data_IF_383315245611
#
_entry.id   IF_383315245611
#
_cell.length_a   1.000
_cell.length_b   1.000
_cell.length_c   1.000
_cell.angle_alpha   90.00
_cell.angle_beta   90.00
_cell.angle_gamma   90.00
#
_symmetry.space_group_name_H-M   'P 1'
#
loop_
_entity.id
_entity.type
_entity.pdbx_description
1 polymer ?
#
# COMPACT_ATOMS: atom_id res chain seq x y z
N UNK A 1 63.50 -3.24 -3.50
CA UNK A 1 62.14 -2.35 -3.18
C UNK A 1 62.25 -1.49 -4.36
N UNK A 2 60.28 -1.74 -4.71
CA UNK A 2 59.89 -0.91 -5.92
C UNK A 2 59.61 0.09 -4.97
N UNK A 3 60.28 1.62 -5.35
CA UNK A 3 59.34 2.50 -4.73
C UNK A 3 58.37 2.88 -5.28
N UNK A 4 56.87 2.86 -4.56
CA UNK A 4 56.06 3.46 -5.09
C UNK A 4 55.57 4.93 -5.28
N UNK A 5 56.43 5.85 -4.72
CA UNK A 5 56.43 7.02 -5.91
C UNK A 5 56.80 6.97 -7.21
N UNK A 6 58.07 6.49 -7.71
CA UNK A 6 58.45 6.30 -9.03
C UNK A 6 57.44 6.05 -10.06
N UNK A 7 56.74 4.45 -9.71
CA UNK A 7 55.72 3.94 -10.42
C UNK A 7 54.24 4.69 -10.15
N UNK A 8 54.04 5.59 -9.20
CA UNK A 8 52.82 6.24 -9.60
C UNK A 8 53.29 7.41 -10.80
N UNK A 9 54.34 8.21 -10.69
CA UNK A 9 54.85 9.04 -11.36
C UNK A 9 54.64 8.48 -13.17
N UNK A 10 55.33 7.52 -13.09
CA UNK A 10 55.42 6.51 -14.42
C UNK A 10 54.08 6.59 -15.40
N UNK A 11 53.16 6.14 -14.09
CA UNK A 11 51.93 5.84 -14.40
C UNK A 11 51.06 7.27 -14.98
N UNK A 12 51.59 8.09 -14.18
CA UNK A 12 50.39 9.82 -14.44
C UNK A 12 51.17 10.04 -16.14
N UNK A 13 52.38 9.53 -16.10
CA UNK A 13 52.80 10.51 -17.50
C UNK A 13 52.33 9.75 -18.15
N UNK A 14 52.28 8.18 -18.13
CA UNK A 14 51.40 7.51 -19.46
C UNK A 14 50.19 7.79 -19.81
N UNK A 15 49.78 8.36 -18.96
CA UNK A 15 48.46 8.96 -19.13
C UNK A 15 47.96 10.26 -19.82
N UNK A 16 49.59 10.92 -19.36
CA UNK A 16 49.35 12.15 -20.36
C UNK A 16 49.96 12.37 -21.48
N UNK A 17 51.07 11.13 -21.92
CA UNK A 17 51.11 10.98 -23.20
C UNK A 17 50.02 10.29 -24.17
N UNK A 18 49.20 9.48 -23.84
CA UNK A 18 48.49 8.53 -24.72
C UNK A 18 46.93 9.78 -24.42
N UNK A 19 46.60 11.12 -23.84
CA UNK A 19 45.36 11.52 -23.74
C UNK A 19 43.86 10.95 -24.17
N UNK A 20 44.08 10.81 -25.43
CA UNK A 20 42.61 10.44 -25.93
C UNK A 20 42.48 9.29 -25.73
N UNK A 21 43.38 8.04 -25.38
CA UNK A 21 43.22 6.69 -25.39
C UNK A 21 42.58 6.98 -23.67
N UNK A 22 43.00 7.39 -23.43
CA UNK A 22 42.68 7.63 -21.39
C UNK A 22 41.56 8.06 -21.31
N UNK A 23 40.59 8.97 -21.49
CA UNK A 23 40.31 9.40 -22.01
C UNK A 23 38.79 8.46 -22.42
N UNK A 24 39.52 8.02 -23.58
CA UNK A 24 38.37 6.71 -24.23
C UNK A 24 37.82 6.03 -23.31
N UNK A 25 38.79 5.69 -22.78
CA UNK A 25 38.82 4.29 -21.77
C UNK A 25 38.37 4.73 -20.44
N UNK A 26 38.46 5.59 -19.99
CA UNK A 26 37.83 6.29 -18.45
C UNK A 26 36.88 6.41 -18.77
N UNK A 27 36.17 6.78 -20.32
CA UNK A 27 34.62 7.62 -21.07
C UNK A 27 33.79 6.03 -20.35
N UNK A 28 34.63 5.33 -20.96
CA UNK A 28 33.97 3.75 -21.33
C UNK A 28 33.71 3.33 -19.67
N UNK A 29 34.42 3.20 -18.91
CA UNK A 29 34.17 2.75 -17.68
C UNK A 29 33.40 3.86 -16.41
N UNK A 30 33.31 4.94 -16.71
CA UNK A 30 32.43 5.71 -16.16
C UNK A 30 31.19 5.49 -16.90
N UNK A 31 30.82 5.72 -17.81
CA UNK A 31 29.45 5.03 -18.25
C UNK A 31 28.74 3.79 -18.31
N UNK A 32 30.02 2.63 -17.96
CA UNK A 32 29.24 1.38 -17.50
C UNK A 32 29.53 1.26 -16.62
N UNK A 33 29.87 1.44 -15.38
CA UNK A 33 29.93 2.02 -14.07
C UNK A 33 28.17 2.43 -13.75
N UNK A 34 28.38 3.89 -14.61
CA UNK A 34 27.14 4.49 -14.04
C UNK A 34 25.97 3.80 -14.28
N UNK A 35 25.62 3.35 -15.35
CA UNK A 35 24.86 2.29 -16.05
C UNK A 35 24.06 1.35 -15.22
N UNK A 36 25.20 0.72 -14.57
CA UNK A 36 24.89 -0.47 -13.49
C UNK A 36 24.07 0.26 -11.84
N UNK A 37 25.11 1.70 -11.61
CA UNK A 37 24.80 2.37 -10.15
C UNK A 37 23.31 2.56 -10.74
N UNK A 38 22.97 3.21 -11.63
CA UNK A 38 21.39 4.21 -11.98
C UNK A 38 20.35 2.42 -11.75
N UNK A 39 20.42 1.41 -12.85
CA UNK A 39 19.69 0.28 -12.87
C UNK A 39 19.54 0.23 -11.22
N UNK A 40 20.61 -0.48 -10.69
CA UNK A 40 20.08 -1.15 -9.24
C UNK A 40 19.72 0.14 -8.22
N UNK A 41 19.95 0.96 -8.13
CA UNK A 41 19.13 2.28 -7.88
C UNK A 41 17.83 2.79 -8.23
N UNK A 42 17.31 2.29 -9.46
CA UNK A 42 16.23 2.49 -9.68
C UNK A 42 15.02 1.26 -9.61
N UNK A 43 16.05 -0.04 -9.51
CA UNK A 43 15.59 -1.43 -8.91
C UNK A 43 15.23 -1.28 -7.54
N UNK A 44 15.99 -0.72 -6.88
CA UNK A 44 15.63 -0.73 -5.29
C UNK A 44 14.74 0.35 -4.94
N UNK A 45 14.72 1.38 -5.40
CA UNK A 45 13.87 2.62 -5.53
C UNK A 45 12.00 2.02 -5.59
N UNK A 46 12.10 1.13 -6.75
CA UNK A 46 11.09 0.79 -7.04
C UNK A 46 10.04 -0.55 -6.15
N UNK A 47 11.56 -1.34 -5.52
CA UNK A 47 10.87 -2.36 -4.65
C UNK A 47 10.59 -2.19 -3.50
N UNK A 48 11.48 -0.87 -3.17
CA UNK A 48 10.95 -0.11 -1.51
C UNK A 48 9.56 0.38 -1.72
N UNK A 49 9.10 1.26 -3.03
CA UNK A 49 8.13 1.86 -3.23
C UNK A 49 6.78 0.65 -3.10
N UNK A 50 6.91 -0.25 -3.94
CA UNK A 50 5.83 -1.16 -4.31
C UNK A 50 5.80 -2.12 -2.71
N UNK A 51 6.96 -2.74 -1.39
CA UNK A 51 6.27 -3.18 -0.32
C UNK A 51 5.76 -1.83 0.51
N UNK A 52 6.66 -0.53 0.21
CA UNK A 52 5.57 0.72 1.14
C UNK A 52 4.19 0.72 0.99
N UNK A 53 3.64 0.38 -0.66
CA UNK A 53 2.43 0.62 -0.61
C UNK A 53 1.90 -0.45 -0.47
N UNK A 54 2.26 -1.72 -0.07
CA UNK A 54 1.62 -3.25 0.08
C UNK A 54 1.71 -3.21 1.79
N UNK A 55 2.52 -2.28 2.35
CA UNK A 55 2.44 -1.99 3.71
C UNK A 55 1.15 -1.06 4.08
N UNK A 56 1.27 -0.05 3.44
CA UNK A 56 -0.07 0.89 3.65
C UNK A 56 -1.47 0.53 3.20
N UNK A 57 -1.79 -0.70 2.66
CA UNK A 57 -2.82 -1.53 2.19
C UNK A 57 -3.40 -2.42 3.81
N UNK A 58 -2.44 -2.56 4.79
CA UNK A 58 -2.76 -3.25 5.23
C UNK A 58 -2.29 -4.83 5.22
N UNK A 59 -0.53 -5.03 5.78
CA UNK A 59 -0.16 -6.60 5.51
C UNK A 59 -1.03 -7.55 6.21
N UNK A 60 -1.36 -7.42 7.18
CA UNK A 60 -2.17 -8.10 7.89
C UNK A 60 -3.41 -8.09 8.01
N UNK A 61 -4.08 -7.36 6.52
CA UNK A 61 -5.45 -7.27 7.06
C UNK A 61 -6.32 -8.91 6.24
N UNK A 62 -7.21 -9.57 7.20
CA UNK A 62 -7.77 -10.82 6.81
C UNK A 62 -9.21 -10.19 6.49
N UNK A 63 -9.95 -10.30 5.41
CA UNK A 63 -10.99 -10.17 4.70
C UNK A 63 -12.15 -11.26 5.03
N UNK A 64 -13.08 -11.42 5.23
CA UNK A 64 -13.79 -12.67 5.79
C UNK A 64 -14.99 -12.01 4.75
N UNK A 65 -15.43 -12.74 4.07
CA UNK A 65 -17.16 -12.92 3.05
C UNK A 65 -17.83 -13.99 3.02
N UNK A 66 -19.13 -13.54 3.06
CA UNK A 66 -19.92 -14.66 2.94
C UNK A 66 -20.11 -15.37 1.73
N UNK A 67 -19.74 -16.59 1.66
CA UNK A 67 -19.32 -18.20 0.69
C UNK A 67 -20.91 -17.27 -0.27
N UNK A 68 -20.64 -17.55 -1.80
CA UNK A 68 -22.14 -17.75 -2.65
C UNK A 68 -22.83 -18.72 -1.95
N UNK A 69 -24.04 -18.31 -2.03
CA UNK A 69 -24.92 -19.47 -1.47
C UNK A 69 -25.53 -20.25 -3.28
N UNK A 70 -25.60 -21.36 -3.38
CA UNK A 70 -26.24 -22.07 -4.14
C UNK A 70 -27.94 -22.32 -4.21
N UNK A 71 -28.39 -21.63 -4.83
CA UNK A 71 -30.16 -21.80 -5.31
C UNK A 71 -30.30 -22.23 -6.26
N UNK A 72 -31.10 -23.07 -6.35
CA UNK A 72 -31.53 -23.82 -7.34
C UNK A 72 -30.28 -24.59 -8.79
N UNK A 73 -29.19 -25.28 -8.27
CA UNK A 73 -28.10 -25.56 -9.14
C UNK A 73 -27.34 -24.10 -9.72
N UNK A 74 -27.50 -22.87 -9.44
CA UNK A 74 -27.19 -21.78 -10.64
C UNK A 74 -26.42 -21.68 -9.24
N UNK A 75 -24.65 -21.18 -9.06
CA UNK A 75 -24.04 -20.07 -8.23
C UNK A 75 -23.87 -19.22 -8.16
N UNK A 76 -24.45 -18.37 -7.87
CA UNK A 76 -24.59 -16.84 -7.26
C UNK A 76 -23.43 -16.12 -7.14
N UNK A 77 -23.22 -15.24 -7.24
CA UNK A 77 -21.45 -14.38 -6.74
C UNK A 77 -21.29 -14.54 -5.54
N UNK A 78 -20.02 -14.63 -5.15
CA UNK A 78 -20.00 -14.74 -3.20
C UNK A 78 -20.53 -13.30 -3.46
N UNK A 79 -21.08 -13.27 -1.76
CA UNK A 79 -21.71 -12.08 -1.41
C UNK A 79 -22.94 -11.68 -1.18
N UNK A 80 -23.81 -12.49 -2.39
CA UNK A 80 -24.94 -12.47 -2.70
C UNK A 80 -26.06 -12.52 -1.90
N UNK A 81 -25.77 -13.43 -0.49
CA UNK A 81 -26.21 -13.34 0.80
C UNK A 81 -25.54 -13.26 2.02
N UNK A 82 -25.82 -12.13 3.09
CA UNK A 82 -24.74 -11.95 4.17
C UNK A 82 -25.15 -12.88 4.57
N UNK A 83 -24.54 -13.61 5.21
CA UNK A 83 -24.69 -14.47 6.25
C UNK A 83 -24.00 -14.57 6.89
N UNK A 84 -22.77 -13.53 7.04
CA UNK A 84 -22.22 -13.14 8.55
C UNK A 84 -22.98 -11.87 8.88
N UNK A 85 -22.98 -12.50 10.26
CA UNK A 85 -23.48 -10.73 11.57
C UNK A 85 -22.69 -10.69 12.28
N UNK A 86 -23.31 -9.26 13.49
CA UNK A 86 -22.14 -8.63 14.12
C UNK A 86 -22.11 -9.59 15.03
N UNK A 87 -22.88 -10.75 15.70
CA UNK A 87 -22.75 -11.78 16.17
C UNK A 87 -21.16 -12.44 16.13
N UNK A 88 -21.13 -12.69 14.98
CA UNK A 88 -19.72 -13.86 13.85
C UNK A 88 -18.49 -12.63 14.48
N UNK A 89 -18.71 -11.57 14.24
CA UNK A 89 -17.91 -10.42 13.99
C UNK A 89 -17.47 -10.02 15.34
N UNK A 90 -17.94 -10.26 16.71
CA UNK A 90 -18.15 -10.30 18.01
C UNK A 90 -17.11 -11.56 18.64
N UNK A 91 -17.52 -12.77 18.23
CA UNK A 91 -17.10 -14.08 18.33
C UNK A 91 -15.68 -14.39 17.76
N UNK A 92 -15.37 -13.43 16.58
CA UNK A 92 -14.09 -13.61 16.10
C UNK A 92 -13.21 -13.07 17.05
N UNK A 93 -13.69 -11.77 16.99
CA UNK A 93 -13.02 -10.77 18.16
C UNK A 93 -12.37 -11.48 19.22
N UNK A 94 -13.62 -12.31 19.99
CA UNK A 94 -13.54 -12.67 21.14
C UNK A 94 -12.71 -14.19 21.02
N UNK A 95 -12.48 -14.82 20.78
CA UNK A 95 -12.36 -16.67 20.46
C UNK A 95 -11.07 -16.58 19.71
N UNK A 96 -10.58 -15.86 18.62
CA UNK A 96 -9.75 -15.45 17.64
C UNK A 96 -8.37 -15.05 17.86
N UNK A 97 -7.04 -16.30 17.89
CA UNK A 97 -5.58 -15.77 18.65
C UNK A 97 -5.03 -15.17 17.22
N UNK A 98 -4.26 -14.19 17.97
CA UNK A 98 -3.64 -13.51 17.10
C UNK A 98 -4.45 -12.49 16.50
N UNK A 99 -5.47 -11.97 16.35
CA UNK A 99 -6.67 -11.13 15.84
C UNK A 99 -6.51 -9.59 16.99
N UNK A 100 -5.73 -8.47 16.38
CA UNK A 100 -5.87 -6.88 16.88
C UNK A 100 -6.71 -6.56 17.10
N UNK A 101 -7.82 -6.33 16.10
CA UNK A 101 -8.58 -5.71 15.60
C UNK A 101 -9.88 -6.67 14.82
N UNK A 102 -11.33 -6.23 15.04
CA UNK A 102 -12.54 -6.62 14.19
C UNK A 102 -13.08 -5.68 13.88
N UNK A 103 -13.21 -4.92 12.21
CA UNK A 103 -14.34 -4.53 11.93
C UNK A 103 -15.68 -5.21 10.93
N UNK A 104 -16.44 -4.95 11.46
CA UNK A 104 -17.69 -5.44 10.55
C UNK A 104 -17.77 -4.38 9.49
N UNK A 105 -18.24 -4.64 8.11
CA UNK A 105 -18.13 -3.87 7.24
C UNK A 105 -19.33 -4.09 6.61
N UNK A 106 -20.55 -3.45 6.05
CA UNK A 106 -21.63 -3.26 4.85
C UNK A 106 -21.16 -2.30 4.11
N UNK A 107 -21.59 -3.03 2.68
CA UNK A 107 -20.92 -1.58 1.23
C UNK A 107 -22.16 -1.99 0.66
N UNK A 108 -23.13 -0.54 0.23
CA UNK A 108 -24.46 -0.39 -0.47
C UNK A 108 -23.91 0.53 -1.83
N UNK A 109 -24.00 -0.14 -3.02
CA UNK A 109 -24.31 1.16 -3.99
C UNK A 109 -25.23 2.63 -3.68
N UNK A 110 -25.33 2.97 -2.98
CA UNK A 110 -26.32 4.50 -3.35
C UNK A 110 -26.09 5.71 -4.06
N UNK A 111 -26.90 6.40 -4.76
CA UNK A 111 -27.03 7.65 -5.22
C UNK A 111 -27.15 8.83 -4.58
N UNK A 112 -26.34 9.44 -4.25
CA UNK A 112 -26.34 10.76 -3.34
C UNK A 112 -26.58 11.87 -4.10
N UNK A 113 -27.35 12.70 -3.51
CA UNK A 113 -27.58 13.65 -3.90
C UNK A 113 -27.64 15.09 -2.85
N UNK A 114 -26.67 16.19 -3.81
CA UNK A 114 -27.16 17.64 -2.98
C UNK A 114 -27.51 18.69 -4.46
N UNK A 115 -28.01 19.16 -3.88
CA UNK A 115 -28.94 20.36 -4.58
C UNK A 115 -29.47 19.67 -5.67
N UNK A 116 -28.99 19.77 -6.87
CA UNK A 116 -29.29 19.57 -8.21
C UNK A 116 -27.95 18.59 -8.83
N UNK A 117 -27.51 18.55 -7.71
CA UNK A 117 -25.87 17.20 -8.40
C UNK A 117 -26.17 16.11 -7.50
N UNK A 118 -25.97 15.01 -9.00
CA UNK A 118 -26.27 13.71 -8.51
C UNK A 118 -24.88 12.56 -8.29
N UNK A 119 -24.45 12.00 -7.68
CA UNK A 119 -23.67 11.07 -7.80
C UNK A 119 -23.88 9.39 -7.41
N UNK A 120 -23.10 8.62 -7.96
CA UNK A 120 -22.98 7.28 -7.57
C UNK A 120 -22.03 6.89 -6.62
N UNK A 121 -22.08 6.06 -5.85
CA UNK A 121 -21.10 5.88 -5.17
C UNK A 121 -21.37 4.89 -3.88
N UNK A 122 -20.64 3.94 -3.59
CA UNK A 122 -20.49 3.26 -2.31
C UNK A 122 -20.04 3.53 -1.06
N UNK A 123 -21.58 3.07 -0.43
CA UNK A 123 -21.27 3.94 0.97
C UNK A 123 -21.29 2.90 1.80
N UNK A 124 -19.93 2.72 2.70
CA UNK A 124 -19.78 1.89 3.50
C UNK A 124 -20.00 2.18 5.38
N UNK A 125 -20.77 1.02 5.80
CA UNK A 125 -21.49 1.27 7.20
C UNK A 125 -20.16 0.51 8.26
N UNK A 126 -19.69 0.96 9.29
CA UNK A 126 -18.06 0.49 9.43
C UNK A 126 -18.18 1.20 11.40
N UNK A 127 -17.60 0.61 11.82
CA UNK A 127 -16.69 0.92 12.93
C UNK A 127 -15.89 1.72 12.97
N UNK A 128 -15.51 2.70 14.09
CA UNK A 128 -14.19 3.02 14.29
C UNK A 128 -13.02 2.45 14.26
N UNK A 129 -12.78 0.97 14.73
CA UNK A 129 -11.80 0.29 14.41
C UNK A 129 -11.27 0.00 12.83
N UNK A 130 -12.42 0.36 11.72
CA UNK A 130 -12.33 0.28 10.37
C UNK A 130 -10.72 0.95 9.60
N UNK A 131 -10.84 2.41 10.76
CA UNK A 131 -9.83 3.46 9.85
C UNK A 131 -8.59 3.09 11.04
N UNK A 132 -8.22 2.46 11.75
CA UNK A 132 -7.10 1.93 12.56
C UNK A 132 -6.72 0.08 11.76
N UNK A 133 -7.43 -0.18 10.97
CA UNK A 133 -7.28 -1.69 10.69
C UNK A 133 -6.99 -1.19 8.86
N UNK A 134 -7.75 -0.21 8.23
CA UNK A 134 -7.02 0.21 6.98
C UNK A 134 -5.49 1.35 7.23
N UNK A 135 -5.40 1.95 8.12
CA UNK A 135 -4.90 2.79 8.06
C UNK A 135 -4.77 3.98 7.58
N UNK A 136 -6.10 4.57 8.00
CA UNK A 136 -6.72 5.87 7.28
C UNK A 136 -6.78 6.83 8.36
N UNK A 137 -6.04 7.78 7.86
CA UNK A 137 -5.81 9.21 8.20
C UNK A 137 -6.75 10.12 8.27
N UNK A 138 -7.87 10.30 9.22
CA UNK A 138 -8.74 11.58 8.54
C UNK A 138 -8.05 13.36 8.73
N UNK A 139 -7.93 13.87 7.60
CA UNK A 139 -6.88 14.96 6.87
C UNK A 139 -7.81 16.10 8.32
N UNK A 140 -9.40 16.22 7.82
CA UNK A 140 -9.97 17.26 8.49
C UNK A 140 -11.26 16.93 9.50
N UNK A 141 -11.49 17.50 10.55
CA UNK A 141 -12.52 16.91 11.34
C UNK A 141 -12.12 15.87 12.25
N UNK A 142 -13.08 14.56 12.50
CA UNK A 142 -12.98 13.69 13.43
C UNK A 142 -12.96 12.44 12.43
N UNK A 143 -12.45 11.16 13.16
CA UNK A 143 -13.32 9.42 12.95
C UNK A 143 -14.16 9.45 13.58
N UNK A 144 -14.78 8.12 13.44
CA UNK A 144 -15.72 7.56 14.32
C UNK A 144 -15.86 7.65 15.67
N UNK A 145 -16.67 7.47 16.80
CA UNK A 145 -16.38 7.55 18.06
C UNK A 145 -17.18 6.15 18.75
N UNK A 146 -16.56 5.34 19.13
CA UNK A 146 -17.99 4.65 19.76
C UNK A 146 -19.34 5.13 20.34
N UNK A 147 -19.33 5.99 21.18
CA UNK A 147 -20.80 6.91 21.22
C UNK A 147 -21.39 7.40 20.01
N UNK A 148 -20.93 7.72 18.72
CA UNK A 148 -21.37 7.57 17.55
C UNK A 148 -22.56 6.45 16.89
N UNK A 149 -21.83 5.05 17.30
CA UNK A 149 -22.05 3.74 17.16
C UNK A 149 -23.78 3.84 18.20
N UNK A 150 -23.05 3.87 19.40
CA UNK A 150 -24.06 3.60 20.77
C UNK A 150 -25.63 4.82 20.40
N UNK A 151 -25.45 5.89 19.87
CA UNK A 151 -26.23 6.43 20.19
C UNK A 151 -26.85 7.05 18.42
N UNK A 152 -26.21 5.78 17.44
CA UNK A 152 -27.32 5.60 16.00
C UNK A 152 -26.78 6.81 15.50
N UNK A 153 -25.59 7.60 15.65
CA UNK A 153 -25.53 9.11 14.93
C UNK A 153 -25.42 9.24 13.61
N UNK A 154 -26.30 10.29 12.51
CA UNK A 154 -25.89 10.23 11.57
C UNK A 154 -24.37 10.96 11.12
N UNK A 155 -23.79 10.44 10.94
CA UNK A 155 -21.84 10.87 11.11
C UNK A 155 -21.45 10.05 9.95
N UNK A 156 -20.73 10.73 8.92
CA UNK A 156 -20.24 10.56 7.78
C UNK A 156 -18.67 10.91 7.58
N UNK A 157 -17.57 10.33 7.25
CA UNK A 157 -16.61 10.51 6.37
C UNK A 157 -16.12 10.44 5.31
N UNK A 158 -15.73 11.31 4.41
CA UNK A 158 -16.04 11.19 2.72
C UNK A 158 -14.44 11.17 2.47
N UNK A 159 -14.21 10.38 1.67
CA UNK A 159 -12.88 10.11 1.21
C UNK A 159 -12.54 11.60 -0.14
N UNK A 160 -11.37 11.83 -0.48
CA UNK A 160 -11.05 12.53 -1.30
C UNK A 160 -11.04 12.68 -2.57
#
# INVERSE_FOLDING_TARGET
MIDFKSTLKMAVVSLKINKMRSMLTSLGIIIGVSAVIIMLAVGTGASEKVKKDMESMGSNLLTIRSASAKSGGVRMGMGTRPTLTLKDAAAIEKNARGVSAVSPVSSEAKQLMFGNQNWSSTVYGTTPEYFYIKNYEVESGRGFVPEDIKNSAKVSVIGS
#
